data_IF_453127676557
#
_entry.id   IF_453127676557
#
_cell.length_a   1.000
_cell.length_b   1.000
_cell.length_c   1.000
_cell.angle_alpha   90.00
_cell.angle_beta   90.00
_cell.angle_gamma   90.00
#
_symmetry.space_group_name_H-M   'P 1'
#
loop_
_entity.id
_entity.type
_entity.pdbx_description
1 polymer ?
#
# COMPACT_ATOMS: atom_id res chain seq x y z
N UNK A 1 20.27 -6.23 6.31
CA UNK A 1 20.17 -5.17 7.69
C UNK A 1 19.74 -3.93 7.92
N UNK A 2 19.82 -3.18 7.15
CA UNK A 2 19.33 -1.76 7.56
C UNK A 2 17.68 -1.47 7.44
N UNK A 3 16.96 -1.83 5.84
CA UNK A 3 15.61 -1.49 5.77
C UNK A 3 14.69 -2.20 7.07
N UNK A 4 15.00 -3.50 6.85
CA UNK A 4 13.79 -4.09 7.94
C UNK A 4 13.94 -3.64 10.03
N UNK A 5 14.89 -3.27 9.90
CA UNK A 5 14.75 -2.84 11.74
C UNK A 5 14.11 -1.37 11.31
N UNK A 6 13.67 -0.67 10.03
CA UNK A 6 13.79 1.07 10.24
C UNK A 6 11.92 0.26 9.97
N UNK A 7 11.21 -0.40 9.15
CA UNK A 7 10.22 -0.34 9.27
C UNK A 7 9.55 -0.80 10.78
N UNK A 8 10.20 -1.79 11.24
CA UNK A 8 9.17 -2.30 12.50
C UNK A 8 9.72 -0.96 13.71
N UNK A 9 10.72 -0.27 13.79
CA UNK A 9 11.12 1.65 14.43
C UNK A 9 9.74 2.26 14.04
N UNK A 10 9.02 2.65 12.77
CA UNK A 10 8.34 3.00 12.12
C UNK A 10 6.88 2.61 12.45
N UNK A 11 6.68 1.24 12.72
CA UNK A 11 5.41 0.69 13.06
C UNK A 11 5.40 0.62 14.77
N UNK A 12 6.14 1.00 15.54
CA UNK A 12 6.16 1.28 16.87
C UNK A 12 5.58 2.77 17.08
N UNK A 13 5.91 3.62 16.42
CA UNK A 13 5.93 5.12 16.28
C UNK A 13 4.29 5.33 15.64
N UNK A 14 3.61 4.79 15.32
CA UNK A 14 2.75 5.37 14.42
C UNK A 14 1.17 4.50 14.91
N UNK A 15 0.37 5.43 14.62
CA UNK A 15 -1.14 4.57 14.92
C UNK A 15 -1.55 4.23 13.36
N UNK A 16 -1.62 4.63 12.78
CA UNK A 16 -2.19 4.45 11.36
C UNK A 16 -1.09 4.44 10.12
N UNK A 17 -0.79 2.79 9.84
CA UNK A 17 0.08 2.50 8.40
C UNK A 17 -0.43 2.42 7.17
N UNK A 18 0.09 3.04 6.06
CA UNK A 18 -1.00 2.14 4.78
C UNK A 18 0.73 2.17 4.32
N UNK A 19 0.03 0.57 3.67
CA UNK A 19 0.96 -0.46 2.79
C UNK A 19 0.27 -0.19 1.61
N UNK A 20 0.93 0.04 0.26
CA UNK A 20 0.52 0.70 -1.08
C UNK A 20 1.45 -0.54 -1.78
N UNK A 21 1.50 -1.08 -2.46
CA UNK A 21 2.34 -1.88 -3.93
C UNK A 21 1.21 -2.47 -4.86
N UNK A 22 2.17 -2.76 -5.97
CA UNK A 22 1.98 -3.73 -6.69
C UNK A 22 1.86 -4.98 -6.22
N UNK A 23 0.74 -5.77 -6.44
CA UNK A 23 1.03 -7.10 -6.32
C UNK A 23 2.23 -8.20 -6.63
N UNK A 24 2.52 -8.80 -5.30
CA UNK A 24 4.03 -9.77 -5.27
C UNK A 24 5.15 -9.19 -4.40
N UNK A 25 5.02 -8.09 -3.85
CA UNK A 25 5.76 -7.56 -2.96
C UNK A 25 6.45 -8.42 -1.61
N UNK A 26 5.64 -8.78 -1.44
CA UNK A 26 5.63 -9.81 -0.10
C UNK A 26 4.89 -8.88 1.28
N UNK A 27 3.90 -7.84 0.55
CA UNK A 27 3.19 -7.03 1.77
C UNK A 27 2.31 -7.84 2.94
N UNK A 28 1.63 -8.99 2.47
CA UNK A 28 0.60 -9.26 3.18
C UNK A 28 1.18 -10.13 4.77
N UNK A 29 2.65 -10.80 3.98
CA UNK A 29 3.40 -11.52 5.23
C UNK A 29 4.04 -10.18 6.02
N UNK A 30 4.29 -8.90 5.27
CA UNK A 30 4.85 -7.88 6.26
C UNK A 30 3.84 -7.43 7.40
N UNK A 31 2.37 -7.23 6.89
CA UNK A 31 1.54 -6.64 7.36
C UNK A 31 0.90 -7.31 8.82
N UNK A 32 1.08 -8.92 8.02
CA UNK A 32 0.38 -9.67 9.64
C UNK A 32 1.89 -9.95 10.41
N UNK A 33 2.97 -9.11 10.46
CA UNK A 33 4.01 -9.39 11.14
C UNK A 33 4.12 -7.92 12.04
N UNK A 34 3.57 -6.88 11.30
CA UNK A 34 3.93 -5.74 11.89
C UNK A 34 2.23 -5.64 12.81
N UNK A 35 1.20 -6.58 12.55
CA UNK A 35 0.18 -6.62 13.28
C UNK A 35 0.27 -7.31 14.57
N UNK A 36 0.75 -8.42 14.84
CA UNK A 36 1.44 -9.53 15.36
C UNK A 36 2.16 -8.69 16.77
N UNK A 37 3.20 -8.00 16.09
CA UNK A 37 4.00 -7.28 17.26
C UNK A 37 3.64 -6.00 17.78
N UNK A 38 3.11 -5.30 17.06
CA UNK A 38 2.73 -3.84 17.36
C UNK A 38 1.05 -3.09 17.41
N UNK A 39 0.30 -4.46 17.44
CA UNK A 39 -1.29 -4.46 18.05
C UNK A 39 -1.97 -3.87 16.78
N UNK A 40 -1.79 -3.61 15.55
CA UNK A 40 -2.19 -3.05 14.46
C UNK A 40 -3.98 -4.04 13.93
N UNK A 41 -4.93 -3.63 14.01
CA UNK A 41 -6.16 -4.03 12.96
C UNK A 41 -5.96 -3.77 11.17
N UNK A 42 -4.86 -5.17 11.00
CA UNK A 42 -4.82 -5.27 9.84
C UNK A 42 -6.76 -4.75 8.93
N UNK A 43 -6.34 -3.78 7.48
CA UNK A 43 -7.70 -3.87 7.18
C UNK A 43 -7.17 -3.94 5.69
N UNK A 44 -8.05 -5.26 5.18
CA UNK A 44 -7.44 -5.56 3.57
C UNK A 44 -8.54 -5.23 2.65
N UNK A 45 -7.95 -3.95 2.20
CA UNK A 45 -8.99 -3.58 1.19
C UNK A 45 -8.88 -4.16 -0.51
N UNK A 46 -9.21 -5.31 -0.45
CA UNK A 46 -10.04 -6.08 -2.13
C UNK A 46 -10.52 -4.68 -2.90
N UNK A 47 -11.02 -5.42 -4.09
CA UNK A 47 -11.53 -4.56 -5.07
C UNK A 47 -13.08 -5.01 -4.24
N UNK A 48 -12.94 -3.42 -4.00
CA UNK A 48 -14.74 -2.67 -3.20
C UNK A 48 -15.72 -2.72 -4.15
N UNK A 49 -17.06 -3.46 -4.16
CA UNK A 49 -18.30 -3.48 -5.04
C UNK A 49 -18.01 -1.66 -5.73
N UNK A 50 -18.74 -1.72 -7.08
CA UNK A 50 -18.66 -0.59 -7.78
C UNK A 50 -19.88 0.54 -6.94
N UNK A 51 -20.88 -0.21 -6.53
CA UNK A 51 -21.82 0.93 -6.03
C UNK A 51 -21.47 1.23 -4.32
N UNK A 52 -20.51 1.41 -3.82
CA UNK A 52 -20.23 1.90 -2.70
C UNK A 52 -18.90 2.90 -2.64
N UNK A 53 -19.51 3.98 -2.32
CA UNK A 53 -18.71 5.46 -2.42
C UNK A 53 -17.22 4.83 -1.35
N UNK A 54 -16.26 4.84 -1.87
CA UNK A 54 -15.08 4.41 -1.65
C UNK A 54 -14.29 5.57 -0.37
N UNK A 55 -14.50 6.63 -0.96
CA UNK A 55 -13.93 7.76 0.06
C UNK A 55 -14.78 7.35 1.57
N UNK A 56 -16.38 7.62 1.23
CA UNK A 56 -16.38 8.11 2.80
C UNK A 56 -16.30 5.99 3.32
N UNK A 57 -16.01 5.46 2.50
CA UNK A 57 -15.67 3.62 3.51
C UNK A 57 -14.05 4.21 4.03
N UNK A 58 -13.21 4.59 3.56
CA UNK A 58 -11.80 4.72 3.66
C UNK A 58 -12.49 6.14 5.60
N UNK A 59 -12.70 7.00 4.94
CA UNK A 59 -13.29 8.20 5.72
C UNK A 59 -13.79 7.64 6.68
N UNK A 60 -14.16 6.50 7.04
CA UNK A 60 -15.18 5.74 8.26
C UNK A 60 -14.38 5.10 8.80
N UNK A 61 -13.47 4.71 8.10
CA UNK A 61 -12.27 3.40 8.86
C UNK A 61 -11.20 4.44 9.51
N UNK A 62 -11.03 5.67 8.91
CA UNK A 62 -10.55 6.49 9.48
C UNK A 62 -10.48 7.24 10.93
N UNK A 63 -11.82 7.05 11.00
CA UNK A 63 -12.67 7.77 12.14
C UNK A 63 -12.74 7.13 12.96
N UNK A 64 -12.05 5.64 12.91
CA UNK A 64 -11.80 4.25 14.17
C UNK A 64 -10.71 4.72 15.31
N UNK A 65 -11.61 4.18 16.46
CA UNK A 65 -10.04 4.16 16.98
C UNK A 65 -9.13 3.00 17.26
N UNK A 66 -8.05 3.07 17.41
CA UNK A 66 -6.75 1.95 17.62
C UNK A 66 -5.91 2.43 16.56
N UNK A 67 -5.04 1.12 16.66
CA UNK A 67 -4.06 0.92 15.47
C UNK A 67 -3.99 0.70 14.09
N UNK A 68 -4.38 1.23 13.15
CA UNK A 68 -4.69 0.65 11.98
C UNK A 68 -3.76 0.58 10.68
N UNK A 69 -3.69 -0.79 10.36
CA UNK A 69 -2.78 -0.95 9.46
C UNK A 69 -3.88 -1.37 7.78
N UNK A 70 -3.47 -0.72 6.87
CA UNK A 70 -3.88 -0.79 5.39
C UNK A 70 -3.20 -1.33 4.87
N UNK A 71 -3.40 -2.86 4.18
CA UNK A 71 -3.08 -3.62 3.33
C UNK A 71 -3.89 -3.47 2.26
N UNK A 72 -3.28 -2.42 1.10
CA UNK A 72 -3.54 -1.65 0.21
C UNK A 72 -4.88 -0.74 0.86
N UNK A 73 -5.04 0.53 0.61
CA UNK A 73 -6.46 1.55 0.11
C UNK A 73 -6.69 1.92 -0.51
N UNK A 74 -7.26 3.19 -0.36
CA UNK A 74 -7.90 4.18 -1.82
C UNK A 74 -6.12 4.68 -2.50
N UNK A 75 -5.51 4.66 -2.15
CA UNK A 75 -3.83 4.93 -2.92
C UNK A 75 -4.37 3.91 -4.34
N UNK A 76 -4.16 2.55 -3.86
CA UNK A 76 -4.39 1.57 -5.06
C UNK A 76 -5.53 1.99 -6.37
N UNK A 77 -6.64 2.80 -5.55
CA UNK A 77 -7.51 3.07 -6.48
C UNK A 77 -7.12 4.22 -7.82
N UNK A 78 -6.30 5.20 -7.18
CA UNK A 78 -5.47 5.89 -8.42
C UNK A 78 -4.67 5.10 -9.34
N UNK A 79 -4.30 4.25 -8.88
CA UNK A 79 -3.74 3.35 -10.09
C UNK A 79 -4.41 2.54 -10.47
N UNK A 80 -5.02 1.45 -9.83
CA UNK A 80 -5.61 0.28 -10.66
C UNK A 80 -7.09 0.93 -11.43
N UNK A 81 -7.54 1.81 -10.95
CA UNK A 81 -8.70 2.39 -11.70
C UNK A 81 -8.60 2.77 -13.00
N UNK A 82 -7.31 4.24 -13.42
CA UNK A 82 -7.10 4.59 -14.60
C UNK A 82 -6.61 3.37 -15.74
N UNK A 83 -6.03 2.26 -14.85
CA UNK A 83 -4.96 1.45 -15.92
C UNK A 83 -6.07 0.32 -16.22
N UNK A 84 -6.89 0.01 -15.15
CA UNK A 84 -8.11 -0.94 -15.83
C UNK A 84 -9.06 -0.48 -16.30
N UNK A 85 -9.49 0.83 -15.94
CA UNK A 85 -11.10 0.78 -16.25
C UNK A 85 -11.40 2.22 -16.80
N UNK A 86 -10.09 3.27 -17.06
CA UNK A 86 -9.62 4.49 -17.77
C UNK A 86 -10.19 5.53 -16.94
N UNK A 87 -10.13 4.82 -15.57
CA UNK A 87 -11.04 6.15 -14.86
C UNK A 87 -10.60 5.94 -13.33
N UNK A 88 -10.37 6.43 -12.20
CA UNK A 88 -10.60 6.33 -10.91
C UNK A 88 -12.02 6.50 -10.35
N UNK A 89 -12.33 5.96 -9.44
CA UNK A 89 -13.31 5.99 -8.50
C UNK A 89 -13.54 6.93 -7.45
N UNK A 90 -11.99 7.66 -7.20
CA UNK A 90 -11.70 8.60 -6.11
C UNK A 90 -10.96 9.50 -6.78
N UNK A 91 -11.08 11.03 -6.28
CA UNK A 91 -10.72 11.78 -7.08
C UNK A 91 -9.37 12.71 -6.29
N UNK A 92 -8.52 13.25 -6.88
CA UNK A 92 -7.01 13.48 -6.36
C UNK A 92 -7.47 14.56 -4.60
N UNK A 93 -8.89 15.31 -4.98
CA UNK A 93 -8.71 15.93 -3.79
C UNK A 93 -9.37 15.28 -2.67
N UNK A 94 -10.59 14.45 -2.98
CA UNK A 94 -10.55 12.92 -2.22
C UNK A 94 -9.31 12.28 -1.54
N UNK A 95 -8.31 12.06 -2.22
CA UNK A 95 -7.28 11.25 -2.15
C UNK A 95 -6.10 12.16 -1.13
N UNK A 96 -6.06 13.25 -1.00
CA UNK A 96 -5.72 14.26 -0.34
C UNK A 96 -6.17 14.29 0.93
N UNK A 97 -7.42 14.83 1.45
CA UNK A 97 -8.44 14.20 2.19
C UNK A 97 -8.17 13.04 3.22
N UNK A 98 -7.95 11.93 2.48
CA UNK A 98 -8.21 10.96 3.21
C UNK A 98 -6.18 10.94 3.52
N UNK A 99 -5.36 11.49 2.87
CA UNK A 99 -4.22 11.31 3.31
C UNK A 99 -3.75 12.20 4.32
N UNK A 100 -4.23 13.14 4.02
CA UNK A 100 -4.23 14.08 5.79
C UNK A 100 -4.98 13.62 6.99
N UNK A 101 -5.93 12.79 6.85
CA UNK A 101 -6.82 12.12 7.91
C UNK A 101 -6.03 10.98 8.16
N UNK A 102 -5.22 10.46 7.61
CA UNK A 102 -4.21 9.67 8.03
C UNK A 102 -2.78 10.02 8.98
N UNK A 103 -2.33 11.31 8.19
CA UNK A 103 -1.49 12.16 9.17
C UNK A 103 -1.90 12.56 10.28
N UNK A 104 -3.38 12.87 10.29
CA UNK A 104 -3.66 13.31 11.61
C UNK A 104 -4.10 11.97 12.81
N UNK A 105 -4.03 11.43 12.15
CA UNK A 105 -3.86 10.03 13.69
C UNK A 105 -2.62 9.82 13.45
N UNK A 106 -1.24 10.40 13.48
CA UNK A 106 0.02 9.90 13.55
C UNK A 106 0.70 8.84 12.69
N UNK A 107 -0.03 9.16 11.49
CA UNK A 107 -0.24 7.67 10.23
C UNK A 107 1.41 8.21 9.39
N UNK A 108 1.04 7.07 8.52
CA UNK A 108 2.54 7.01 7.69
C UNK A 108 1.42 6.20 6.18
N UNK A 109 2.16 7.08 5.31
CA UNK A 109 1.72 6.30 3.86
C UNK A 109 3.30 5.73 3.28
N UNK A 110 3.32 4.76 2.73
CA UNK A 110 4.43 3.26 2.61
C UNK A 110 4.12 2.69 1.46
N UNK A 111 5.11 3.01 0.54
CA UNK A 111 5.16 2.70 -1.04
C UNK A 111 5.93 1.59 -0.97
N UNK A 112 5.90 -0.08 -1.50
CA UNK A 112 6.43 -0.66 -1.21
C UNK A 112 6.72 -1.39 -2.75
N UNK A 113 8.04 -1.04 -3.19
CA UNK A 113 8.04 -0.98 -4.55
C UNK A 113 9.25 -2.22 -4.71
N UNK A 114 9.53 -2.65 -5.86
CA UNK A 114 10.57 -3.69 -6.60
C UNK A 114 10.77 -3.42 -8.13
N UNK A 115 11.52 -3.94 -8.88
CA UNK A 115 11.67 -3.93 -10.48
C UNK A 115 10.86 -5.09 -10.80
N UNK A 116 10.12 -4.31 -11.86
CA UNK A 116 9.25 -5.69 -12.29
C UNK A 116 9.48 -6.75 -12.62
N UNK A 117 10.85 -7.36 -13.00
CA UNK A 117 11.14 -8.62 -13.12
C UNK A 117 11.26 -9.19 -12.04
N UNK A 118 11.54 -8.76 -11.04
CA UNK A 118 11.71 -9.55 -9.40
C UNK A 118 10.35 -9.75 -8.86
N UNK A 119 9.20 -8.52 -9.14
CA UNK A 119 8.03 -8.75 -8.66
C UNK A 119 7.15 -9.92 -9.68
N UNK A 120 7.55 -9.84 -11.30
CA UNK A 120 6.93 -11.29 -12.20
C UNK A 120 7.15 -12.39 -11.32
N UNK A 121 8.99 -12.51 -11.24
CA UNK A 121 9.54 -13.43 -10.14
C UNK A 121 8.72 -14.41 -9.33
N UNK A 122 8.71 -13.29 -8.02
CA UNK A 122 7.80 -13.66 -6.99
C UNK A 122 6.39 -14.04 -7.59
N UNK A 123 5.80 -13.43 -8.45
CA UNK A 123 4.34 -14.04 -8.67
C UNK A 123 4.63 -15.40 -9.17
N UNK A 124 5.44 -15.44 -10.18
CA UNK A 124 5.25 -17.03 -10.73
C UNK A 124 5.91 -17.84 -9.55
N UNK A 125 6.67 -17.08 -8.68
CA UNK A 125 7.05 -18.33 -7.41
C UNK A 125 5.82 -18.78 -6.69
N UNK A 126 5.12 -18.25 -6.45
CA UNK A 126 4.09 -18.06 -5.96
C UNK A 126 3.08 -18.52 -5.98
N UNK A 127 2.35 -18.34 -7.09
CA UNK A 127 1.09 -18.80 -7.93
C UNK A 127 1.01 -19.33 -9.05
N UNK A 128 2.51 -19.84 -9.76
CA UNK A 128 2.85 -20.63 -10.94
C UNK A 128 2.94 -19.55 -11.96
N UNK A 129 1.55 -18.55 -12.40
CA UNK A 129 2.06 -17.87 -13.19
C UNK A 129 1.52 -16.45 -12.71
N UNK A 130 1.98 -15.42 -13.99
CA UNK A 130 2.03 -14.07 -13.36
C UNK A 130 1.69 -13.47 -15.11
N UNK A 131 0.86 -12.24 -14.67
CA UNK A 131 1.07 -11.22 -15.96
C UNK A 131 2.35 -10.76 -16.54
N UNK A 132 1.79 -10.26 -17.70
CA UNK A 132 3.10 -9.97 -18.35
C UNK A 132 3.93 -9.11 -17.86
N UNK A 133 5.14 -8.93 -17.88
CA UNK A 133 6.17 -7.76 -17.70
C UNK A 133 5.62 -6.16 -17.92
N UNK A 134 5.05 -6.03 -19.00
CA UNK A 134 4.82 -4.99 -19.39
C UNK A 134 3.52 -4.14 -18.72
N UNK A 135 2.78 -5.03 -17.98
CA UNK A 135 1.34 -4.64 -16.92
C UNK A 135 1.98 -4.90 -15.57
N UNK A 136 3.44 -5.44 -15.08
CA UNK A 136 3.73 -5.21 -13.71
C UNK A 136 4.55 -3.83 -14.42
N UNK A 137 5.20 -3.53 -15.14
CA UNK A 137 5.39 -2.25 -15.13
C UNK A 137 4.57 -0.71 -15.55
N UNK A 138 4.01 -1.11 -15.84
CA UNK A 138 2.51 -0.18 -16.08
C UNK A 138 2.11 0.32 -14.27
N UNK A 139 1.72 -0.77 -13.93
CA UNK A 139 1.64 -0.95 -12.32
C UNK A 139 2.73 -0.07 -11.57
N UNK A 140 3.92 -0.48 -11.97
CA UNK A 140 4.86 -0.04 -11.35
C UNK A 140 5.04 1.74 -11.12
N UNK A 141 4.93 1.94 -12.81
CA UNK A 141 5.29 3.38 -13.20
C UNK A 141 4.07 4.01 -12.54
N UNK A 142 2.73 3.87 -12.63
CA UNK A 142 1.38 4.35 -12.32
C UNK A 142 1.70 4.27 -10.89
N UNK A 143 1.98 3.70 -9.34
CA UNK A 143 2.26 3.62 -8.20
C UNK A 143 3.52 4.88 -8.07
N UNK A 144 4.92 4.46 -8.62
CA UNK A 144 5.74 5.67 -8.75
C UNK A 144 4.77 7.36 -8.99
N UNK A 145 3.94 7.58 -9.75
CA UNK A 145 3.45 8.51 -10.48
C UNK A 145 2.76 9.20 -9.28
N UNK A 146 1.95 8.35 -8.81
CA UNK A 146 0.69 8.46 -8.16
C UNK A 146 1.36 8.78 -6.21
N UNK A 147 2.92 8.04 -6.15
CA UNK A 147 3.38 8.30 -5.08
C UNK A 147 4.09 9.83 -5.48
N UNK A 148 5.31 10.03 -6.05
CA UNK A 148 5.62 11.04 -6.36
C UNK A 148 4.75 12.56 -6.41
N UNK A 149 3.08 12.43 -7.17
CA UNK A 149 2.02 13.68 -6.62
C UNK A 149 1.66 13.75 -5.59
N UNK A 150 1.43 12.65 -4.27
CA UNK A 150 0.89 12.81 -2.92
C UNK A 150 2.12 13.07 -2.14
N UNK A 151 3.56 12.81 -2.73
CA UNK A 151 4.65 13.37 -2.24
C UNK A 151 4.48 14.77 -1.79
N UNK A 152 4.09 15.83 -2.70
CA UNK A 152 4.12 16.91 -2.81
C UNK A 152 2.93 17.82 -1.53
N UNK A 153 2.71 16.91 -1.07
CA UNK A 153 1.07 17.23 -0.03
C UNK A 153 1.48 16.57 1.21
N UNK A 154 1.87 15.31 1.18
CA UNK A 154 2.37 14.56 2.49
C UNK A 154 3.45 13.68 2.17
N UNK A 155 3.70 13.51 3.75
CA UNK A 155 5.11 12.35 3.94
C UNK A 155 4.53 11.15 3.31
N UNK A 156 5.15 10.59 2.33
CA UNK A 156 5.08 9.32 2.33
C UNK A 156 6.31 8.72 2.10
N UNK A 157 6.85 7.32 2.49
CA UNK A 157 7.97 6.71 2.39
C UNK A 157 7.80 5.84 1.30
N UNK A 158 9.04 5.51 0.58
CA UNK A 158 9.29 4.67 -0.70
C UNK A 158 10.14 3.64 0.09
N UNK A 159 10.27 2.41 -0.15
CA UNK A 159 11.11 1.52 0.43
C UNK A 159 11.22 0.36 -0.81
N UNK A 160 12.56 -0.09 -0.92
CA UNK A 160 12.73 -1.49 -2.04
C UNK A 160 13.09 -2.33 -1.63
N UNK A 161 11.73 -3.62 -1.52
CA UNK A 161 11.94 -4.60 -1.29
C UNK A 161 12.98 -5.69 -1.49
N UNK A 162 13.57 -4.91 -2.53
CA UNK A 162 14.64 -6.20 -2.91
C UNK A 162 16.03 -6.17 -1.55
N UNK A 163 15.54 -5.15 -1.05
CA UNK A 163 16.83 -4.21 0.11
C UNK A 163 16.40 -5.17 1.29
N UNK A 164 14.98 -5.75 1.25
CA UNK A 164 14.41 -6.12 2.90
C UNK A 164 14.51 -7.23 3.13
N UNK A 165 15.07 -8.19 4.11
CA UNK A 165 15.11 -9.44 4.57
C UNK A 165 13.64 -9.41 4.88
N UNK A 166 13.00 -10.01 3.73
CA UNK A 166 11.71 -10.66 4.47
C UNK A 166 11.71 -12.09 4.50
N UNK A 167 11.34 -12.39 6.17
CA UNK A 167 11.42 -13.90 6.14
C UNK A 167 10.44 -14.25 5.19
N UNK A 168 10.46 -15.93 4.88
CA UNK A 168 9.87 -16.64 4.17
C UNK A 168 8.71 -16.41 4.56
N UNK A 169 7.61 -16.42 3.73
CA UNK A 169 6.01 -16.52 3.90
C UNK A 169 5.82 -18.24 4.37
N UNK A 170 5.53 -17.98 5.73
CA UNK A 170 5.30 -19.53 6.66
C UNK A 170 4.14 -19.87 5.90
#
# INVERSE_FOLDING_TARGET
MAGGVTLDEMAGAHDTLVLEDPDGVGKSTLAERLSARHGFQVVHSQQTPDHLDLADRYRTILDGAGRILFDRCFVSELVYGPLYRGRSRITWSQAIDLAESVIARTGLIVHLTAPPAVIRQRLIARDGEAVRLEEISALVTGYQRVFSSLADYTKVLTIDTTTLELPPAG
#
